data_IF_591038848277
#
_entry.id   IF_591038848277
#
_cell.length_a   1.000
_cell.length_b   1.000
_cell.length_c   1.000
_cell.angle_alpha   90.00
_cell.angle_beta   90.00
_cell.angle_gamma   90.00
#
_symmetry.space_group_name_H-M   'P 1'
#
loop_
_entity.id
_entity.type
_entity.pdbx_description
1 polymer ?
#
# COMPACT_ATOMS: atom_id res chain seq x y z
N UNK A 1 -2.34 21.10 -32.98
CA UNK A 1 -1.97 22.23 -32.10
C UNK A 1 -2.41 22.06 -31.16
N UNK A 2 -2.28 22.20 -30.06
CA UNK A 2 -2.99 21.83 -28.49
C UNK A 2 -4.02 22.82 -28.18
N UNK A 3 -5.50 22.67 -27.93
CA UNK A 3 -6.66 23.08 -27.72
C UNK A 3 -6.91 22.81 -26.23
N UNK A 4 -7.74 23.84 -25.39
CA UNK A 4 -8.19 23.25 -24.12
C UNK A 4 -9.58 22.72 -24.98
N UNK A 5 -9.97 21.47 -24.13
CA UNK A 5 -11.78 20.70 -24.20
C UNK A 5 -12.66 21.73 -23.17
N UNK A 6 -13.80 21.92 -23.32
CA UNK A 6 -14.63 22.57 -22.62
C UNK A 6 -15.04 21.56 -21.19
N UNK A 7 -15.47 22.20 -20.16
CA UNK A 7 -15.85 21.65 -18.76
C UNK A 7 -16.95 20.46 -19.15
N UNK A 8 -16.56 19.31 -18.52
CA UNK A 8 -17.47 17.95 -19.15
C UNK A 8 -16.63 17.06 -19.86
N UNK A 9 -15.82 18.05 -20.76
CA UNK A 9 -15.40 16.88 -21.93
C UNK A 9 -13.71 16.21 -21.18
N UNK A 10 -13.53 14.74 -21.92
CA UNK A 10 -12.70 14.23 -21.49
C UNK A 10 -11.01 14.68 -22.15
N UNK A 11 -10.42 15.24 -21.61
CA UNK A 11 -8.89 15.43 -22.00
C UNK A 11 -7.55 15.08 -21.64
N UNK A 12 -6.15 14.70 -22.20
CA UNK A 12 -5.08 14.69 -21.61
C UNK A 12 -4.74 15.75 -20.39
N UNK A 13 -4.09 15.66 -19.48
CA UNK A 13 -3.76 16.63 -18.54
C UNK A 13 -2.68 16.64 -18.52
N UNK A 14 -2.22 18.23 -18.88
CA UNK A 14 -0.74 18.97 -19.07
C UNK A 14 -0.49 19.68 -17.76
N UNK A 15 0.42 20.25 -17.14
CA UNK A 15 0.76 20.64 -16.06
C UNK A 15 2.08 21.82 -15.85
N UNK A 16 1.38 23.19 -15.72
CA UNK A 16 2.12 24.34 -16.59
C UNK A 16 2.94 24.63 -14.63
N UNK A 17 3.49 25.44 -14.81
CA UNK A 17 3.92 26.83 -13.75
C UNK A 17 5.40 26.25 -13.15
N UNK A 18 5.46 26.65 -11.74
CA UNK A 18 6.92 26.00 -11.03
C UNK A 18 7.07 25.22 -10.41
N UNK A 19 6.53 24.51 -10.46
CA UNK A 19 6.22 22.94 -10.00
C UNK A 19 6.80 21.75 -10.80
N UNK A 20 7.32 22.57 -11.80
CA UNK A 20 7.93 21.31 -13.16
C UNK A 20 9.59 21.66 -12.87
N UNK A 21 10.18 19.96 -13.05
CA UNK A 21 11.18 19.63 -12.58
C UNK A 21 11.83 20.07 -13.99
N UNK A 22 13.44 20.41 -13.89
CA UNK A 22 14.31 20.45 -15.19
C UNK A 22 13.95 19.67 -16.07
N UNK A 23 14.06 18.19 -16.33
CA UNK A 23 13.95 17.37 -16.66
C UNK A 23 14.44 16.14 -16.31
N UNK A 24 14.68 15.08 -17.24
CA UNK A 24 14.74 14.00 -16.82
C UNK A 24 16.48 13.86 -17.43
N UNK A 25 17.33 13.44 -16.29
CA UNK A 25 18.73 13.07 -16.08
C UNK A 25 19.70 12.07 -17.16
N UNK A 26 20.20 12.91 -17.98
CA UNK A 26 21.16 12.31 -19.09
C UNK A 26 20.00 11.82 -20.23
N UNK A 27 18.46 11.98 -20.30
CA UNK A 27 17.58 11.53 -20.90
C UNK A 27 17.07 13.02 -21.86
N UNK A 28 18.29 13.73 -22.77
CA UNK A 28 17.18 15.14 -23.34
C UNK A 28 16.18 14.59 -24.39
N UNK A 29 16.17 13.66 -25.14
CA UNK A 29 15.10 13.08 -25.92
C UNK A 29 13.90 12.94 -25.16
N UNK A 30 13.49 12.38 -24.22
CA UNK A 30 12.36 12.17 -23.17
C UNK A 30 12.14 13.28 -22.60
N UNK A 31 12.80 14.14 -22.44
CA UNK A 31 12.29 15.38 -21.50
C UNK A 31 11.51 16.23 -23.00
N UNK A 32 12.49 16.46 -23.90
CA UNK A 32 12.10 17.14 -24.94
C UNK A 32 10.35 17.10 -25.59
N UNK A 33 10.15 15.13 -25.66
CA UNK A 33 8.90 14.88 -25.21
C UNK A 33 7.84 15.43 -24.50
N UNK A 34 8.43 15.01 -23.17
CA UNK A 34 7.59 14.94 -21.99
C UNK A 34 7.62 17.05 -21.67
N UNK A 35 8.60 17.54 -21.65
CA UNK A 35 8.28 19.10 -21.34
C UNK A 35 8.02 19.93 -22.88
N UNK A 36 7.42 20.07 -23.22
CA UNK A 36 6.43 20.62 -24.28
C UNK A 36 6.57 22.45 -24.57
N UNK A 37 6.93 23.01 -25.52
CA UNK A 37 6.60 24.33 -25.08
C UNK A 37 4.88 24.71 -24.56
N UNK A 38 4.99 25.21 -23.75
CA UNK A 38 3.65 25.84 -22.86
C UNK A 38 2.54 26.83 -24.34
N UNK A 39 1.18 26.88 -24.94
CA UNK A 39 1.21 27.61 -25.91
C UNK A 39 0.25 28.78 -24.89
N UNK A 40 -0.61 28.63 -24.00
CA UNK A 40 -0.95 29.62 -23.27
C UNK A 40 -0.61 30.32 -21.82
N UNK A 41 0.74 30.10 -22.10
CA UNK A 41 1.53 30.74 -20.51
C UNK A 41 2.59 31.56 -21.17
N UNK A 42 3.45 32.38 -20.57
CA UNK A 42 4.21 33.37 -20.84
C UNK A 42 5.66 32.86 -21.89
N UNK A 43 6.20 33.68 -22.31
CA UNK A 43 6.98 33.51 -23.44
C UNK A 43 8.11 32.46 -22.97
N UNK A 44 8.53 31.43 -23.40
CA UNK A 44 9.60 30.66 -23.07
C UNK A 44 9.07 29.88 -22.23
N UNK A 45 7.57 29.83 -21.44
CA UNK A 45 7.26 28.79 -20.89
C UNK A 45 7.33 27.49 -21.21
N UNK A 46 7.40 26.28 -20.17
CA UNK A 46 6.68 25.06 -20.90
C UNK A 46 5.91 24.05 -20.02
N UNK A 47 5.27 23.27 -20.40
CA UNK A 47 4.55 22.23 -19.44
C UNK A 47 4.63 20.75 -19.44
N UNK A 48 4.75 20.25 -18.88
CA UNK A 48 4.55 18.71 -18.71
C UNK A 48 3.56 17.99 -18.85
N UNK A 49 3.76 16.67 -19.78
CA UNK A 49 2.47 16.26 -20.70
C UNK A 49 2.60 15.03 -19.52
N UNK A 50 1.31 14.67 -18.44
CA UNK A 50 1.40 13.76 -17.88
C UNK A 50 0.95 12.33 -18.53
N UNK A 51 0.27 12.44 -19.33
CA UNK A 51 -0.05 11.02 -20.38
C UNK A 51 -1.44 10.57 -19.10
N UNK A 52 -1.57 11.18 -18.36
CA UNK A 52 -3.29 10.98 -17.87
C UNK A 52 -4.53 11.79 -18.11
N UNK A 53 -5.55 10.84 -18.71
CA UNK A 53 -6.36 11.21 -19.00
C UNK A 53 -7.55 11.71 -17.99
N UNK A 54 -8.04 12.70 -18.17
CA UNK A 54 -9.02 13.61 -17.11
C UNK A 54 -9.78 14.22 -17.26
N UNK A 55 -10.57 14.75 -16.92
CA UNK A 55 -12.06 15.93 -17.11
C UNK A 55 -12.07 16.72 -15.78
N UNK A 56 -12.61 17.56 -15.96
CA UNK A 56 -13.28 19.10 -15.30
C UNK A 56 -14.44 18.68 -15.16
N UNK A 57 -15.06 18.32 -13.95
CA UNK A 57 -16.53 18.44 -13.35
C UNK A 57 -16.90 19.96 -12.96
N UNK A 58 -18.29 20.02 -13.08
CA UNK A 58 -18.99 21.78 -13.15
C UNK A 58 -18.54 22.20 -11.73
N UNK A 59 -18.04 21.53 -10.63
CA UNK A 59 -17.38 22.15 -9.63
C UNK A 59 -16.32 22.62 -9.42
N UNK A 60 -15.81 22.56 -10.62
CA UNK A 60 -14.30 22.92 -10.73
C UNK A 60 -13.03 21.85 -10.54
N UNK A 61 -13.95 20.81 -10.00
CA UNK A 61 -12.72 19.39 -9.40
C UNK A 61 -12.14 18.78 -10.90
N UNK A 62 -10.94 17.98 -11.11
CA UNK A 62 -10.44 16.86 -11.83
C UNK A 62 -11.27 15.28 -11.57
N UNK A 63 -11.95 15.00 -12.31
CA UNK A 63 -12.03 13.47 -12.41
C UNK A 63 -11.09 13.14 -13.13
N UNK A 64 -10.50 12.42 -12.52
CA UNK A 64 -9.73 10.80 -13.27
C UNK A 64 -9.77 9.58 -13.92
N UNK A 65 -9.58 9.71 -15.26
CA UNK A 65 -10.87 8.91 -16.40
C UNK A 65 -9.38 7.73 -16.67
N UNK A 66 -8.26 7.67 -16.41
CA UNK A 66 -7.24 6.48 -16.51
C UNK A 66 -5.83 7.42 -17.03
N UNK A 67 -5.16 6.53 -17.53
CA UNK A 67 -3.88 6.97 -18.79
C UNK A 67 -4.28 6.77 -20.07
N UNK A 68 -3.94 8.12 -20.67
CA UNK A 68 -3.59 7.84 -21.96
C UNK A 68 -2.54 7.06 -22.69
N UNK A 69 -1.40 6.59 -21.58
CA UNK A 69 -0.24 6.15 -22.01
C UNK A 69 -1.05 4.08 -21.32
N UNK A 70 -0.44 2.93 -21.45
CA UNK A 70 -0.51 2.12 -20.85
C UNK A 70 0.20 1.88 -19.48
N UNK A 71 0.38 2.48 -19.39
CA UNK A 71 1.42 2.32 -17.93
C UNK A 71 0.07 1.73 -16.73
N UNK A 72 0.46 0.94 -15.93
CA UNK A 72 -0.47 0.28 -15.16
C UNK A 72 0.05 0.00 -13.37
N UNK A 73 -0.68 0.81 -12.59
CA UNK A 73 -0.34 0.09 -11.28
C UNK A 73 -0.95 -1.19 -11.11
N UNK A 74 0.49 -2.15 -10.76
CA UNK A 74 -0.14 -3.43 -10.45
C UNK A 74 0.64 -3.84 -8.97
N UNK A 75 0.10 -4.22 -8.11
CA UNK A 75 0.69 -4.73 -6.57
C UNK A 75 1.64 -3.89 -6.23
N UNK A 76 1.73 -2.54 -6.26
CA UNK A 76 2.42 -1.72 -6.03
C UNK A 76 3.65 -0.87 -6.86
N UNK A 77 3.77 -2.15 -7.71
CA UNK A 77 4.74 -1.53 -8.88
C UNK A 77 4.04 -0.72 -9.93
N UNK A 78 4.60 0.58 -10.80
CA UNK A 78 4.26 1.17 -11.73
C UNK A 78 5.01 0.12 -13.19
N UNK A 79 4.18 -0.32 -13.62
CA UNK A 79 4.81 -1.14 -14.85
C UNK A 79 4.20 -0.33 -16.50
N UNK A 80 5.28 -0.87 -17.19
CA UNK A 80 5.33 -0.14 -18.67
C UNK A 80 4.47 -1.29 -19.32
N UNK A 81 3.39 -1.50 -19.55
CA UNK A 81 3.37 -2.90 -20.35
C UNK A 81 3.59 -2.89 -22.08
N UNK A 82 3.63 -2.04 -22.36
CA UNK A 82 4.62 -2.33 -23.56
C UNK A 82 6.10 -2.85 -23.51
N UNK A 83 6.43 -2.50 -21.94
CA UNK A 83 7.89 -3.37 -21.67
C UNK A 83 7.76 -5.09 -22.08
N UNK A 84 6.20 -5.28 -21.16
CA UNK A 84 6.31 -6.81 -21.27
C UNK A 84 5.59 -7.13 -22.67
N UNK A 85 5.45 -6.47 -23.26
CA UNK A 85 4.62 -6.35 -24.80
C UNK A 85 6.20 -6.75 -25.21
N UNK A 86 6.90 -6.24 -25.67
CA UNK A 86 8.26 -6.15 -26.36
C UNK A 86 9.03 -7.33 -25.63
N UNK A 87 9.21 -7.79 -24.68
CA UNK A 87 9.65 -9.05 -24.25
C UNK A 87 9.32 -10.15 -24.48
N UNK A 88 7.41 -10.09 -24.75
CA UNK A 88 7.04 -11.44 -25.42
C UNK A 88 7.63 -11.37 -26.82
N UNK A 89 7.39 -10.27 -27.31
CA UNK A 89 7.60 -10.36 -29.04
C UNK A 89 9.03 -11.01 -29.08
N UNK A 90 10.16 -10.85 -28.31
CA UNK A 90 11.48 -11.25 -28.79
C UNK A 90 11.36 -13.07 -29.00
N UNK A 91 10.52 -13.69 -27.96
CA UNK A 91 10.47 -14.97 -28.26
C UNK A 91 9.84 -15.17 -29.62
N UNK A 92 10.77 -16.21 -30.27
CA UNK A 92 10.73 -16.76 -32.14
C UNK A 92 9.38 -17.38 -32.09
N UNK A 93 8.53 -17.89 -31.28
CA UNK A 93 7.63 -18.40 -31.74
C UNK A 93 6.28 -17.43 -31.28
N UNK A 94 6.08 -16.07 -31.04
CA UNK A 94 5.32 -15.31 -30.63
C UNK A 94 5.23 -14.67 -31.76
N UNK A 95 3.87 -14.27 -32.87
CA UNK A 95 3.98 -13.74 -33.95
C UNK A 95 3.47 -12.00 -33.00
N UNK A 96 2.76 -11.66 -32.47
CA UNK A 96 2.04 -10.33 -31.90
C UNK A 96 2.04 -10.98 -30.41
N UNK A 97 1.85 -10.17 -29.37
CA UNK A 97 1.68 -9.80 -28.05
C UNK A 97 0.71 -8.84 -27.56
N UNK A 98 -0.13 -8.44 -26.39
CA UNK A 98 -0.86 -7.40 -25.76
C UNK A 98 -1.04 -7.59 -24.46
N UNK A 99 -0.40 -7.22 -23.96
CA UNK A 99 -0.69 -7.15 -22.00
C UNK A 99 -1.57 -6.24 -21.61
N UNK A 100 -2.33 -6.75 -20.67
CA UNK A 100 -3.32 -6.00 -20.13
C UNK A 100 -3.32 -6.28 -18.65
N UNK A 101 -3.77 -4.91 -17.72
CA UNK A 101 -4.23 -5.31 -16.41
C UNK A 101 -5.53 -5.47 -16.27
N UNK A 102 -5.89 -6.58 -15.36
CA UNK A 102 -7.18 -7.20 -15.12
C UNK A 102 -7.54 -7.32 -13.94
N UNK A 103 -8.80 -6.83 -13.36
CA UNK A 103 -8.76 -6.61 -12.01
C UNK A 103 -8.99 -5.06 -11.05
N UNK A 104 -8.94 -5.42 -9.55
CA UNK A 104 -9.20 -3.61 -9.27
C UNK A 104 -8.31 -3.86 -8.16
N UNK A 105 -7.87 -2.75 -7.54
CA UNK A 105 -6.73 -2.22 -6.33
C UNK A 105 -6.19 -3.07 -6.41
N UNK A 106 -5.61 -4.61 -5.17
CA UNK A 106 -4.61 -5.12 -4.49
C UNK A 106 -4.56 -6.43 -5.54
N UNK A 107 -5.99 -6.82 -6.19
CA UNK A 107 -6.21 -7.95 -7.33
C UNK A 107 -5.61 -7.77 -8.48
N UNK A 108 -5.48 -6.26 -8.91
CA UNK A 108 -5.11 -6.16 -10.26
C UNK A 108 -3.73 -6.94 -10.61
N UNK A 109 -4.23 -7.83 -12.15
CA UNK A 109 -3.06 -8.66 -12.01
C UNK A 109 -2.75 -8.57 -13.63
N UNK A 110 -1.62 -8.78 -14.11
CA UNK A 110 -0.84 -8.75 -15.83
C UNK A 110 -1.43 -10.24 -16.44
N UNK A 111 -2.75 -9.77 -17.61
CA UNK A 111 -2.71 -10.61 -18.69
C UNK A 111 -2.55 -10.50 -19.99
N UNK A 112 -1.40 -11.66 -20.14
CA UNK A 112 -1.09 -11.47 -21.75
C UNK A 112 -1.66 -12.48 -22.83
N UNK A 113 -2.14 -11.59 -23.74
CA UNK A 113 -3.06 -12.24 -25.02
C UNK A 113 -1.76 -12.64 -26.25
N UNK A 114 -1.57 -13.79 -26.23
CA UNK A 114 -0.31 -14.24 -27.70
C UNK A 114 -0.87 -14.73 -28.86
N UNK A 115 -0.27 -14.16 -29.97
CA UNK A 115 -0.89 -15.48 -31.25
C UNK A 115 0.74 -16.23 -31.13
N UNK A 116 0.72 -17.29 -31.56
CA UNK A 116 1.57 -17.88 -32.19
C UNK A 116 2.17 -17.47 -33.83
N UNK A 117 3.22 -17.89 -33.89
CA UNK A 117 3.79 -17.87 -35.41
C UNK A 117 3.31 -19.03 -36.52
N UNK A 118 2.91 -19.45 -37.78
CA UNK A 118 2.05 -20.07 -38.21
C UNK A 118 2.96 -21.68 -37.97
N UNK A 119 2.21 -22.48 -37.30
CA UNK A 119 2.85 -24.09 -37.01
C UNK A 119 3.72 -24.22 -36.18
N UNK A 120 3.27 -22.92 -34.81
CA UNK A 120 4.15 -22.91 -34.17
C UNK A 120 3.19 -23.38 -32.52
N UNK A 121 3.66 -24.23 -31.80
CA UNK A 121 3.11 -24.52 -30.21
C UNK A 121 2.97 -23.49 -29.53
N UNK A 122 2.05 -22.58 -28.79
CA UNK A 122 2.87 -21.83 -27.60
C UNK A 122 2.14 -22.39 -26.36
N UNK A 123 3.34 -22.92 -25.23
CA UNK A 123 3.07 -23.14 -24.18
C UNK A 123 3.20 -22.35 -22.87
N UNK A 124 2.18 -21.85 -22.08
CA UNK A 124 2.07 -20.68 -21.54
C UNK A 124 3.13 -20.70 -19.96
N UNK A 125 3.10 -22.00 -19.48
CA UNK A 125 4.66 -21.72 -18.73
C UNK A 125 6.42 -21.64 -18.72
N UNK A 126 5.74 -22.42 -20.24
CA UNK A 126 7.55 -21.96 -20.91
C UNK A 126 7.68 -20.63 -20.94
N UNK A 127 6.52 -19.86 -22.07
CA UNK A 127 6.67 -18.19 -21.85
C UNK A 127 6.63 -17.70 -21.10
N UNK A 128 6.20 -17.86 -19.42
CA UNK A 128 6.54 -17.50 -18.52
C UNK A 128 7.88 -17.80 -17.92
N UNK A 129 8.22 -18.40 -17.75
CA UNK A 129 9.85 -19.18 -17.61
C UNK A 129 10.66 -18.22 -18.43
N UNK A 130 10.75 -18.25 -19.45
CA UNK A 130 11.37 -17.33 -20.16
C UNK A 130 11.32 -15.81 -20.09
N UNK A 131 10.15 -14.82 -19.88
CA UNK A 131 10.31 -13.86 -19.44
C UNK A 131 10.64 -13.59 -18.02
N UNK A 132 11.11 -14.65 -16.87
CA UNK A 132 11.95 -14.38 -15.71
C UNK A 132 13.01 -14.47 -16.13
N UNK A 133 13.38 -14.86 -17.01
CA UNK A 133 14.74 -14.59 -17.47
C UNK A 133 15.44 -13.07 -17.85
N UNK A 134 14.50 -12.41 -17.95
CA UNK A 134 14.95 -10.98 -18.59
C UNK A 134 13.52 -9.77 -17.79
N UNK A 135 12.68 -10.07 -17.08
CA UNK A 135 12.20 -9.13 -16.31
C UNK A 135 12.05 -9.25 -14.68
N UNK A 136 11.47 -8.56 -14.30
CA UNK A 136 11.48 -9.00 -12.31
C UNK A 136 9.74 -9.67 -12.49
N UNK A 137 9.81 -10.52 -11.45
CA UNK A 137 8.85 -11.31 -11.08
C UNK A 137 7.32 -10.59 -11.61
N UNK A 138 7.26 -9.46 -10.90
CA UNK A 138 5.61 -8.28 -10.86
C UNK A 138 5.83 -8.07 -12.25
N UNK A 139 6.64 -7.96 -13.41
CA UNK A 139 6.49 -8.15 -15.09
C UNK A 139 6.04 -9.05 -15.09
N UNK A 140 5.55 -10.17 -15.03
CA UNK A 140 5.58 -11.45 -15.85
C UNK A 140 4.13 -11.84 -15.40
N UNK A 141 3.55 -11.96 -16.19
CA UNK A 141 1.78 -12.27 -16.53
C UNK A 141 1.46 -13.12 -15.89
N UNK A 142 0.15 -13.38 -14.89
CA UNK A 142 0.19 -14.14 -13.99
C UNK A 142 -0.53 -15.20 -15.63
N UNK A 143 -1.33 -14.55 -15.97
CA UNK A 143 -2.29 -15.47 -17.01
C UNK A 143 -1.59 -15.16 -18.41
N UNK A 144 -1.68 -16.28 -19.57
CA UNK A 144 -1.07 -15.88 -20.77
C UNK A 144 -2.07 -17.12 -21.53
N UNK A 145 -3.19 -16.14 -22.53
CA UNK A 145 -4.30 -16.66 -22.95
C UNK A 145 -3.65 -16.53 -24.94
N UNK A 146 -3.80 -17.87 -25.23
CA UNK A 146 -3.46 -18.34 -26.85
C UNK A 146 -4.15 -17.42 -27.63
N UNK A 147 -4.50 -16.66 -28.97
CA UNK A 147 -5.27 -16.27 -29.90
C UNK A 147 -5.09 -16.62 -30.90
N UNK A 148 -5.28 -17.11 -31.89
CA UNK A 148 -5.74 -17.21 -33.06
C UNK A 148 -5.35 -15.61 -34.12
N UNK A 149 -6.13 -14.97 -33.39
CA UNK A 149 -5.98 -13.63 -34.13
C UNK A 149 -6.06 -12.35 -32.92
N UNK A 150 -5.72 -11.63 -33.06
CA UNK A 150 -5.84 -10.81 -31.51
C UNK A 150 -7.17 -9.72 -32.90
N UNK A 151 -8.23 -9.66 -31.85
CA UNK A 151 -9.48 -8.64 -32.21
C UNK A 151 -8.53 -7.16 -32.20
N UNK A 152 -9.17 -7.16 -33.58
CA UNK A 152 -8.77 -5.17 -34.08
C UNK A 152 -9.91 -4.16 -34.14
N UNK A 153 -10.00 -2.89 -34.17
CA UNK A 153 -10.80 -2.14 -34.41
C UNK A 153 -10.48 -2.04 -35.51
N UNK A 154 -12.09 -0.72 -36.18
CA UNK A 154 -11.90 -0.15 -37.83
C UNK A 154 -11.04 0.30 -37.90
N UNK A 155 -9.68 0.65 -37.18
CA UNK A 155 -8.89 1.23 -37.44
C UNK A 155 -7.64 0.37 -37.92
N UNK A 156 -7.94 -0.53 -37.58
CA UNK A 156 -6.61 -1.81 -37.91
C UNK A 156 -6.28 -1.87 -36.61
N UNK A 157 -6.15 -1.32 -35.09
CA UNK A 157 -5.39 -1.54 -34.05
C UNK A 157 -6.14 -1.78 -33.19
N UNK A 158 -5.09 -3.35 -32.38
CA UNK A 158 -5.68 -4.11 -31.46
C UNK A 158 -6.64 -3.63 -30.38
N UNK A 159 -7.86 -3.79 -30.31
CA UNK A 159 -9.05 -3.46 -29.83
C UNK A 159 -8.50 -4.26 -28.29
N UNK A 160 -8.41 -3.55 -27.62
CA UNK A 160 -7.66 -4.22 -25.84
C UNK A 160 -9.21 -4.30 -25.16
N UNK A 161 -10.78 -3.74 -25.61
CA UNK A 161 -11.72 -3.99 -24.72
C UNK A 161 -12.31 -5.20 -25.65
N UNK A 162 -12.16 -5.21 -26.11
CA UNK A 162 -12.48 -6.84 -26.95
C UNK A 162 -12.49 -8.09 -26.81
N UNK A 163 -10.94 -7.84 -26.38
CA UNK A 163 -10.03 -9.28 -25.79
C UNK A 163 -11.36 -9.76 -24.62
N UNK A 164 -10.94 -11.22 -25.04
CA UNK A 164 -11.75 -12.18 -23.77
C UNK A 164 -11.46 -12.22 -22.99
N UNK A 165 -12.44 -12.33 -21.80
CA UNK A 165 -12.18 -12.80 -20.35
C UNK A 165 -11.32 -14.01 -20.55
N UNK A 166 -10.16 -13.63 -19.52
CA UNK A 166 -9.54 -15.12 -19.05
C UNK A 166 -10.38 -16.04 -17.80
N UNK A 167 -10.52 -17.39 -18.64
CA UNK A 167 -11.11 -18.16 -17.33
C UNK A 167 -10.26 -17.70 -15.78
N UNK A 168 -11.39 -17.81 -15.25
CA UNK A 168 -10.76 -17.40 -13.56
C UNK A 168 -9.31 -18.79 -13.46
N UNK A 169 -8.71 -17.95 -12.87
CA UNK A 169 -7.29 -18.77 -12.89
C UNK A 169 -7.81 -20.11 -12.39
N UNK A 170 -7.79 -21.19 -13.35
CA UNK A 170 -7.30 -22.46 -12.70
C UNK A 170 -6.03 -22.53 -12.33
N UNK A 171 -5.41 -22.79 -10.78
CA UNK A 171 -4.64 -22.53 -10.09
C UNK A 171 -3.54 -23.45 -11.43
N UNK A 172 -3.01 -22.98 -12.10
CA UNK A 172 -1.99 -24.01 -13.48
C UNK A 172 -1.35 -24.86 -12.80
N UNK A 173 -1.21 -25.30 -11.68
CA UNK A 173 -0.58 -25.89 -10.72
C UNK A 173 -1.96 -27.20 -10.28
N UNK A 174 -1.84 -28.14 -11.05
CA UNK A 174 -2.87 -29.29 -10.67
C UNK A 174 -2.73 -29.67 -8.74
N UNK A 175 -3.75 -29.29 -8.17
CA UNK A 175 -3.16 -29.20 -6.62
C UNK A 175 -2.31 -30.01 -6.28
N UNK A 176 -1.16 -30.23 -5.80
CA UNK A 176 -0.18 -30.77 -5.41
C UNK A 176 -0.15 -30.86 -3.20
N UNK A 177 -0.94 -31.44 -2.75
CA UNK A 177 -0.72 -31.52 -1.18
C UNK A 177 0.79 -31.98 -0.87
N UNK A 178 1.06 -31.23 0.58
CA UNK A 178 2.26 -30.72 1.11
C UNK A 178 2.87 -32.62 1.08
N UNK A 179 4.30 -32.73 1.06
CA UNK A 179 4.60 -34.17 1.14
C UNK A 179 5.66 -34.29 2.58
N UNK A 180 6.16 -33.02 2.88
CA UNK A 180 6.55 -32.63 4.10
C UNK A 180 6.33 -32.14 5.16
N UNK A 181 6.48 -32.41 6.77
CA UNK A 181 6.41 -31.39 7.44
C UNK A 181 6.58 -30.25 7.40
N UNK A 182 7.56 -29.83 7.12
CA UNK A 182 8.25 -28.58 6.58
C UNK A 182 7.32 -27.90 5.66
N UNK A 183 6.64 -28.31 4.57
CA UNK A 183 5.89 -28.23 3.04
C UNK A 183 4.55 -27.87 4.09
N UNK A 184 3.96 -28.95 4.95
CA UNK A 184 3.02 -28.58 5.49
C UNK A 184 2.67 -27.72 6.64
N UNK A 185 3.76 -26.84 7.44
CA UNK A 185 3.66 -26.26 8.33
C UNK A 185 3.62 -24.83 6.98
N UNK A 186 4.41 -24.72 6.19
CA UNK A 186 4.92 -23.59 5.10
C UNK A 186 3.59 -23.30 4.70
N UNK A 187 2.41 -24.46 3.92
CA UNK A 187 1.61 -23.88 3.29
C UNK A 187 0.23 -23.48 4.59
N UNK A 188 -0.23 -24.17 5.54
CA UNK A 188 -0.28 -23.87 6.64
C UNK A 188 -0.21 -21.97 6.93
N UNK A 189 0.70 -21.66 7.07
CA UNK A 189 1.46 -20.28 7.75
C UNK A 189 0.89 -19.36 5.77
N UNK A 190 0.62 -19.99 4.84
CA UNK A 190 0.62 -18.73 3.67
C UNK A 190 -0.92 -18.84 3.78
N UNK A 191 -1.45 -20.31 3.79
CA UNK A 191 -3.09 -19.76 3.92
C UNK A 191 -3.78 -18.99 4.88
N UNK A 192 -3.04 -18.74 6.12
CA UNK A 192 -3.48 -17.87 6.99
C UNK A 192 -3.06 -16.43 6.53
N UNK A 193 -2.07 -16.39 6.19
CA UNK A 193 -2.10 -15.17 5.43
C UNK A 193 -2.51 -14.18 4.51
N UNK A 194 -2.52 -15.12 3.61
CA UNK A 194 -3.53 -15.11 2.06
C UNK A 194 -5.10 -14.99 1.88
N UNK A 195 -5.06 -15.56 3.60
CA UNK A 195 -6.59 -15.70 3.68
C UNK A 195 -7.66 -16.42 3.08
N UNK A 196 -6.53 -17.76 2.48
CA UNK A 196 -6.81 -18.69 1.40
C UNK A 196 -7.51 -20.02 2.38
N UNK A 197 -8.20 -20.80 1.96
CA UNK A 197 -8.63 -22.38 2.00
C UNK A 197 -7.30 -23.54 2.34
N UNK A 198 -6.98 -23.16 1.05
CA UNK A 198 -5.71 -24.32 1.08
C UNK A 198 -4.35 -23.37 0.18
N UNK A 199 -3.58 -23.89 0.26
CA UNK A 199 -2.18 -23.54 -0.60
C UNK A 199 -1.37 -24.99 -0.98
N UNK A 200 -1.21 -25.55 -2.32
CA UNK A 200 -0.37 -26.64 -3.04
C UNK A 200 1.31 -26.27 -2.95
N UNK A 201 1.82 -27.13 -2.92
CA UNK A 201 3.17 -26.57 -2.82
C UNK A 201 3.75 -26.00 -3.93
N UNK A 202 3.43 -26.27 -5.14
CA UNK A 202 3.52 -25.70 -6.07
C UNK A 202 2.99 -24.05 -6.66
N UNK A 203 2.13 -23.79 -5.63
CA UNK A 203 1.46 -22.52 -5.87
C UNK A 203 2.68 -21.64 -5.47
N UNK A 204 2.29 -20.36 -5.97
CA UNK A 204 3.53 -18.97 -6.30
C UNK A 204 2.66 -17.97 -5.25
N UNK A 205 3.68 -17.96 -4.32
CA UNK A 205 3.11 -16.67 -3.22
C UNK A 205 2.48 -15.79 -3.92
N UNK A 206 3.46 -15.23 -4.90
CA UNK A 206 2.78 -13.67 -5.58
C UNK A 206 1.41 -14.11 -6.27
N UNK A 207 1.50 -14.90 -7.11
CA UNK A 207 0.57 -15.75 -7.97
C UNK A 207 -0.70 -15.74 -7.35
N UNK A 208 -0.44 -16.02 -6.04
CA UNK A 208 -2.33 -16.26 -4.75
C UNK A 208 -2.36 -14.76 -4.26
N UNK A 209 -1.32 -13.60 -4.92
CA UNK A 209 -1.98 -12.40 -4.00
C UNK A 209 -0.87 -11.88 -2.73
N UNK A 210 0.37 -12.60 -2.64
CA UNK A 210 1.11 -11.81 -2.03
C UNK A 210 1.64 -10.96 -2.53
N UNK A 211 2.37 -10.15 -1.28
CA UNK A 211 3.22 -8.68 -1.74
C UNK A 211 4.24 -8.64 -0.65
N UNK A 212 5.14 -7.69 0.09
CA UNK A 212 6.43 -7.30 0.72
C UNK A 212 5.73 -7.73 1.77
N UNK A 213 4.56 -6.98 2.37
CA UNK A 213 4.31 -6.71 3.77
C UNK A 213 3.89 -8.30 4.49
N UNK A 214 2.75 -9.36 3.50
CA UNK A 214 2.47 -10.43 3.75
C UNK A 214 3.37 -11.42 3.38
N UNK A 215 4.45 -10.85 2.72
CA UNK A 215 6.23 -11.61 2.93
C UNK A 215 6.65 -11.83 3.93
N UNK A 216 7.03 -10.26 4.96
CA UNK A 216 7.44 -10.11 5.75
C UNK A 216 6.77 -10.98 6.66
N UNK A 217 5.10 -10.88 6.90
CA UNK A 217 3.99 -11.76 7.80
C UNK A 217 4.94 -13.15 7.92
N UNK A 218 4.59 -13.75 6.39
CA UNK A 218 5.16 -15.52 6.59
C UNK A 218 6.53 -15.50 6.92
N UNK A 219 7.58 -14.83 6.54
CA UNK A 219 9.04 -14.83 7.31
C UNK A 219 8.89 -14.76 8.53
N UNK A 220 8.39 -13.41 9.61
CA UNK A 220 8.14 -14.06 10.53
C UNK A 220 7.55 -15.40 11.50
N UNK A 221 6.75 -16.18 11.10
CA UNK A 221 5.83 -16.54 11.58
C UNK A 221 6.54 -17.99 11.33
N UNK A 222 7.01 -17.97 9.91
CA UNK A 222 8.10 -19.40 10.03
C UNK A 222 9.05 -19.31 10.73
N UNK A 223 9.70 -18.18 11.16
CA UNK A 223 10.54 -18.08 12.17
C UNK A 223 10.42 -18.50 13.59
N UNK A 224 9.12 -17.85 13.81
CA UNK A 224 8.32 -18.50 15.02
C UNK A 224 8.01 -19.80 15.33
N UNK A 225 7.82 -20.53 14.40
CA UNK A 225 6.66 -21.64 14.09
C UNK A 225 8.11 -22.63 14.02
N UNK A 226 9.08 -22.55 12.98
CA UNK A 226 10.18 -23.46 12.41
C UNK A 226 11.38 -23.70 13.26
N UNK A 227 11.82 -22.11 13.80
CA UNK A 227 12.90 -21.70 14.27
C UNK A 227 13.83 -21.64 13.25
N UNK A 228 13.50 -21.14 12.16
CA UNK A 228 15.23 -20.79 11.39
C UNK A 228 14.61 -19.28 10.62
N UNK A 229 15.50 -18.62 10.34
CA UNK A 229 16.09 -17.55 10.01
C UNK A 229 15.54 -17.70 8.51
N UNK A 230 14.57 -17.21 7.41
CA UNK A 230 14.02 -16.97 6.61
C UNK A 230 14.67 -15.42 6.38
N UNK A 231 15.62 -15.43 5.37
CA UNK A 231 15.72 -13.66 4.88
C UNK A 231 14.67 -13.91 3.98
N UNK A 232 13.92 -12.81 3.83
CA UNK A 232 13.08 -12.19 2.92
C UNK A 232 13.31 -12.50 1.31
N UNK A 233 14.52 -12.13 1.08
CA UNK A 233 15.12 -12.66 -0.46
C UNK A 233 14.55 -14.24 -0.83
N UNK A 234 14.91 -14.92 -0.05
CA UNK A 234 14.35 -16.08 -0.04
C UNK A 234 13.18 -16.62 -0.77
N UNK A 235 12.16 -15.98 -0.33
CA UNK A 235 10.61 -16.19 -0.36
C UNK A 235 11.11 -15.44 -2.11
N UNK A 236 11.34 -14.49 -2.61
CA UNK A 236 11.39 -13.68 -3.75
C UNK A 236 11.97 -14.58 -4.59
N UNK A 237 13.34 -15.99 -4.38
CA UNK A 237 14.16 -16.12 -5.49
C UNK A 237 13.48 -17.56 -4.83
N UNK A 238 12.59 -18.63 -4.44
CA UNK A 238 11.27 -19.41 -4.57
C UNK A 238 10.39 -19.18 -4.01
N UNK A 239 9.60 -18.34 -5.32
CA UNK A 239 8.22 -18.01 -4.41
C UNK A 239 7.26 -19.79 -4.24
N UNK A 240 7.75 -20.83 -4.34
CA UNK A 240 6.36 -21.82 -4.01
C UNK A 240 6.61 -22.50 -2.92
N UNK A 241 5.78 -23.30 -1.94
CA UNK A 241 6.21 -23.68 -0.65
C UNK A 241 7.43 -24.92 -0.76
N UNK A 242 7.31 -25.40 -2.15
CA UNK A 242 8.42 -26.61 -2.51
C UNK A 242 9.66 -26.34 -2.72
N UNK A 243 10.24 -24.93 -3.12
CA UNK A 243 11.27 -24.37 -3.30
C UNK A 243 11.97 -23.55 -2.11
N UNK A 244 10.93 -22.72 -1.68
CA UNK A 244 11.21 -22.27 -0.35
C UNK A 244 11.32 -23.66 1.13
N UNK A 245 10.57 -24.74 0.96
CA UNK A 245 11.19 -25.69 2.07
C UNK A 245 12.37 -26.49 1.70
N UNK A 246 13.01 -26.86 0.36
CA UNK A 246 14.26 -26.95 0.09
C UNK A 246 15.38 -25.94 0.39
N UNK A 247 14.86 -24.48 0.60
CA UNK A 247 16.11 -23.99 0.68
C UNK A 247 16.25 -23.78 2.61
N UNK A 248 15.13 -23.81 3.51
CA UNK A 248 15.05 -23.84 4.27
C UNK A 248 15.92 -25.05 4.99
N UNK A 249 15.86 -26.19 4.44
CA UNK A 249 16.64 -27.14 4.76
C UNK A 249 18.42 -27.02 4.89
N UNK A 250 18.66 -26.32 4.13
CA UNK A 250 20.54 -25.76 4.16
C UNK A 250 20.41 -24.51 5.27
N UNK A 251 19.76 -23.95 5.68
CA UNK A 251 19.39 -22.95 6.67
C UNK A 251 19.64 -23.03 8.11
N UNK A 252 20.97 -23.92 8.52
CA UNK A 252 20.77 -24.12 10.15
C UNK A 252 22.03 -22.72 10.07
N UNK A 253 21.76 -22.17 11.24
CA UNK A 253 22.15 -21.47 12.01
C UNK A 253 22.34 -20.40 12.45
N UNK A 254 21.36 -19.21 11.61
CA UNK A 254 20.97 -18.33 11.98
C UNK A 254 20.03 -17.61 12.57
N UNK A 255 20.04 -17.54 14.19
CA UNK A 255 19.13 -17.27 15.12
C UNK A 255 19.25 -15.79 15.88
N UNK A 256 18.71 -14.71 15.23
CA UNK A 256 18.48 -13.95 15.90
C UNK A 256 18.48 -14.41 17.31
N UNK A 257 18.65 -13.44 19.08
CA UNK A 257 18.34 -13.70 19.99
C UNK A 257 16.93 -13.74 20.17
N UNK A 258 16.19 -14.06 21.25
CA UNK A 258 15.07 -14.20 21.53
C UNK A 258 14.51 -12.67 22.31
N UNK A 259 13.64 -12.18 21.77
CA UNK A 259 13.24 -10.76 22.63
C UNK A 259 12.57 -11.31 23.78
N UNK A 260 13.50 -10.72 25.10
CA UNK A 260 13.11 -10.83 26.01
C UNK A 260 12.76 -9.30 27.02
N UNK A 261 12.30 -9.02 27.59
CA UNK A 261 11.70 -8.09 28.21
C UNK A 261 12.66 -7.66 29.06
N UNK A 262 13.07 -5.88 29.08
CA UNK A 262 14.08 -5.26 29.52
C UNK A 262 13.17 -4.53 30.76
N UNK A 263 14.27 -4.49 31.24
CA UNK A 263 13.94 -3.34 32.53
C UNK A 263 13.47 -2.11 32.12
N UNK A 264 12.92 -1.46 33.09
CA UNK A 264 12.40 0.03 32.97
C UNK A 264 13.53 0.50 33.61
N UNK A 265 14.53 0.42 34.69
CA UNK A 265 15.39 0.94 35.53
C UNK A 265 16.20 2.03 34.63
N UNK A 266 16.63 2.91 34.55
CA UNK A 266 17.24 3.75 33.90
C UNK A 266 17.43 4.08 32.47
N UNK A 267 18.04 4.55 31.53
CA UNK A 267 18.17 5.39 30.23
C UNK A 267 17.74 4.03 29.21
N UNK A 268 16.28 4.52 28.66
CA UNK A 268 15.70 3.32 27.41
C UNK A 268 16.25 4.22 26.28
N UNK A 269 17.51 3.51 25.47
CA UNK A 269 17.79 3.94 23.77
C UNK A 269 16.80 3.87 23.05
N UNK A 270 16.75 4.75 22.31
CA UNK A 270 15.96 4.87 20.74
C UNK A 270 16.44 3.88 20.17
N UNK A 271 15.28 2.95 19.59
CA UNK A 271 15.38 2.28 18.00
C UNK A 271 16.43 2.79 17.06
N UNK A 272 16.58 2.73 16.42
CA UNK A 272 17.49 3.28 15.25
C UNK A 272 16.61 4.09 14.01
N UNK A 273 15.28 3.92 14.05
CA UNK A 273 13.98 4.06 13.32
C UNK A 273 13.28 5.36 14.14
N UNK A 274 13.61 4.99 15.51
CA UNK A 274 13.59 6.06 16.52
C UNK A 274 14.12 7.66 16.22
N UNK A 275 15.45 7.26 16.44
CA UNK A 275 16.85 7.93 16.48
C UNK A 275 17.06 8.95 15.02
N UNK A 276 16.36 8.44 14.03
CA UNK A 276 16.34 9.27 12.83
C UNK A 276 15.41 10.00 12.81
N UNK A 277 13.97 10.09 13.32
CA UNK A 277 12.78 10.89 13.54
C UNK A 277 12.95 11.75 14.87
N UNK A 278 14.04 11.47 15.86
CA UNK A 278 14.70 12.28 16.56
C UNK A 278 15.37 13.56 16.01
N UNK A 279 16.39 12.60 15.25
CA UNK A 279 17.03 13.88 14.93
C UNK A 279 16.29 14.91 13.81
N UNK A 280 15.64 14.26 13.05
CA UNK A 280 14.53 15.31 12.13
C UNK A 280 14.33 15.68 12.81
N UNK A 281 13.58 15.89 13.80
CA UNK A 281 12.95 16.78 14.75
C UNK A 281 13.47 17.96 15.30
N UNK A 282 14.89 17.40 15.56
CA UNK A 282 15.80 18.40 16.22
C UNK A 282 16.59 19.22 15.28
N UNK A 283 16.32 19.02 14.09
CA UNK A 283 17.27 19.90 12.84
C UNK A 283 15.78 20.66 12.58
N UNK A 284 14.32 20.29 12.49
CA UNK A 284 13.29 21.20 12.07
C UNK A 284 12.11 21.29 13.17
N UNK A 285 12.58 21.20 14.03
CA UNK A 285 11.69 21.55 15.38
C UNK A 285 10.16 22.21 15.05
N UNK A 286 9.07 21.73 15.45
CA UNK A 286 7.59 21.95 14.72
C UNK A 286 7.21 21.68 13.25
N UNK A 287 7.88 20.72 12.86
CA UNK A 287 7.58 19.99 11.57
C UNK A 287 6.46 19.12 11.33
N UNK A 288 5.47 19.56 11.31
CA UNK A 288 4.47 18.34 10.53
C UNK A 288 4.55 17.06 9.40
N UNK A 289 5.23 16.84 9.11
CA UNK A 289 5.30 16.30 7.85
C UNK A 289 5.56 14.34 8.36
N UNK A 290 5.70 14.52 9.58
CA UNK A 290 5.78 13.05 10.16
C UNK A 290 4.53 12.82 10.65
N UNK A 291 3.70 13.54 11.11
CA UNK A 291 1.98 13.15 11.35
C UNK A 291 1.48 12.17 10.30
N UNK A 292 1.11 11.22 11.20
CA UNK A 292 0.21 10.07 10.60
C UNK A 292 -1.36 10.67 10.92
N UNK A 293 -2.39 11.26 9.80
CA UNK A 293 -3.32 11.66 10.36
C UNK A 293 -4.71 10.88 10.31
N UNK A 294 -5.66 10.54 10.82
CA UNK A 294 -6.92 9.59 10.25
C UNK A 294 -7.84 10.15 10.52
N UNK A 295 -8.51 10.87 9.70
CA UNK A 295 -10.18 11.38 9.51
C UNK A 295 -11.37 10.19 9.48
N UNK A 296 -11.59 9.90 10.41
CA UNK A 296 -12.56 8.31 10.32
C UNK A 296 -14.56 8.74 10.02
N UNK A 297 -14.72 9.15 9.10
CA UNK A 297 -16.22 9.08 9.26
C UNK A 297 -16.57 7.78 9.75
N UNK A 298 -17.96 8.30 10.82
CA UNK A 298 -18.73 7.28 11.70
C UNK A 298 -20.13 7.35 11.32
N UNK A 299 -20.99 6.22 10.90
CA UNK A 299 -22.38 6.74 10.99
C UNK A 299 -22.82 5.62 11.99
N UNK A 300 -24.34 6.06 12.46
CA UNK A 300 -24.94 5.76 13.35
C UNK A 300 -24.46 6.54 15.03
N UNK A 301 -25.44 6.25 15.63
CA UNK A 301 -25.66 6.25 17.16
C UNK A 301 -24.16 6.18 17.82
N UNK A 302 -23.48 6.93 18.49
CA UNK A 302 -22.06 6.51 19.14
C UNK A 302 -21.80 6.76 20.40
N UNK A 303 -21.63 5.96 21.05
CA UNK A 303 -21.42 6.34 22.56
C UNK A 303 -19.75 7.38 22.69
N UNK A 304 -20.08 7.83 23.02
CA UNK A 304 -18.79 8.93 23.26
C UNK A 304 -17.44 8.48 24.38
N UNK A 305 -18.62 7.93 25.10
CA UNK A 305 -17.75 6.96 26.90
C UNK A 305 -17.32 6.30 26.20
N UNK A 306 -17.73 4.94 25.76
CA UNK A 306 -17.38 3.88 25.49
C UNK A 306 -15.90 4.11 24.44
N UNK A 307 -16.10 4.88 23.40
CA UNK A 307 -14.98 5.26 22.67
C UNK A 307 -13.85 5.99 23.51
N UNK A 308 -14.37 6.74 24.23
CA UNK A 308 -13.27 7.61 25.45
C UNK A 308 -12.16 6.76 26.01
N UNK A 309 -13.08 5.58 26.82
CA UNK A 309 -12.70 4.31 27.54
C UNK A 309 -11.91 3.60 26.17
N UNK A 310 -12.41 3.29 25.06
CA UNK A 310 -11.19 2.38 24.05
C UNK A 310 -10.40 2.95 24.07
N UNK A 311 -10.07 4.40 23.81
CA UNK A 311 -8.58 4.77 23.61
C UNK A 311 -7.96 4.89 25.03
N UNK A 312 -8.56 5.23 25.89
CA UNK A 312 -7.83 4.71 27.71
C UNK A 312 -7.16 3.62 27.71
N UNK A 313 -8.15 2.37 27.05
CA UNK A 313 -7.67 1.05 27.21
C UNK A 313 -6.05 0.95 26.42
N UNK A 314 -6.47 1.85 25.34
CA UNK A 314 -5.27 1.35 23.88
C UNK A 314 -4.08 2.11 24.37
N UNK A 315 -4.15 3.25 25.37
CA UNK A 315 -2.57 3.76 26.04
C UNK A 315 -2.54 3.39 26.98
N UNK A 316 -3.16 2.75 27.99
CA UNK A 316 -2.74 1.49 29.04
C UNK A 316 -2.03 0.40 28.50
N UNK A 317 -2.34 -0.07 27.34
CA UNK A 317 -1.64 -1.22 26.71
C UNK A 317 -0.26 -0.90 26.29
N UNK A 318 -0.61 -0.14 25.30
CA UNK A 318 0.95 0.10 24.13
C UNK A 318 1.54 1.56 25.10
N UNK A 319 2.86 0.84 25.51
CA UNK A 319 3.53 1.83 26.04
C UNK A 319 4.16 2.76 25.20
N UNK A 320 4.45 2.38 24.00
CA UNK A 320 4.97 3.44 22.43
C UNK A 320 3.86 4.70 22.84
N UNK A 321 2.65 4.31 23.22
CA UNK A 321 1.36 5.63 23.05
C UNK A 321 1.75 6.16 23.81
N UNK A 322 2.19 5.45 24.99
CA UNK A 322 2.94 7.24 26.31
C UNK A 322 4.04 7.30 26.56
N UNK A 323 4.92 7.48 25.18
CA UNK A 323 6.24 7.24 25.43
C UNK A 323 7.04 8.96 24.75
N UNK A 324 7.49 9.13 25.47
CA UNK A 324 8.35 10.63 25.08
C UNK A 324 9.70 10.26 24.50
N UNK A 325 10.49 11.32 24.45
CA UNK A 325 11.53 11.29 23.93
C UNK A 325 12.32 12.45 24.45
N UNK A 326 13.32 12.29 25.05
CA UNK A 326 14.65 13.47 25.90
C UNK A 326 15.88 12.73 25.56
N UNK A 327 16.40 14.27 25.41
CA UNK A 327 18.07 13.99 26.00
C UNK A 327 18.83 13.86 27.10
N UNK A 328 19.22 12.57 27.31
CA UNK A 328 19.88 12.50 28.83
C UNK A 328 21.33 11.96 28.68
N UNK A 329 22.28 13.19 29.17
CA UNK A 329 23.50 12.99 28.71
C UNK A 329 24.12 13.07 27.55
N UNK A 330 23.53 13.68 26.51
CA UNK A 330 24.04 14.00 25.52
C UNK A 330 23.58 13.20 24.16
N UNK A 331 22.61 11.77 24.92
CA UNK A 331 21.86 10.94 24.12
C UNK A 331 20.61 10.67 24.16
N UNK A 332 19.61 10.48 23.14
CA UNK A 332 18.29 10.35 23.00
C UNK A 332 18.11 9.07 23.59
N UNK A 333 16.58 9.51 24.80
CA UNK A 333 16.38 8.47 25.83
C UNK A 333 14.76 8.65 25.61
N UNK A 334 14.36 7.00 25.66
CA UNK A 334 12.84 6.98 25.17
C UNK A 334 12.02 7.19 27.16
N UNK A 335 11.67 8.05 27.38
CA UNK A 335 10.65 7.72 28.98
C UNK A 335 9.26 7.18 28.77
N UNK A 336 8.88 6.39 29.15
CA UNK A 336 7.87 5.35 29.46
C UNK A 336 6.86 6.05 30.35
N UNK A 337 6.11 6.79 30.33
CA UNK A 337 4.90 7.30 31.44
C UNK A 337 3.98 5.69 31.88
N UNK A 338 3.53 6.52 33.12
CA UNK A 338 2.69 5.43 34.09
C UNK A 338 1.52 5.73 32.85
N UNK A 339 0.57 4.81 32.99
CA UNK A 339 -0.86 4.82 32.20
C UNK A 339 -1.59 6.07 32.91
N UNK A 340 -2.20 6.83 32.30
CA UNK A 340 -3.01 7.92 32.83
C UNK A 340 -4.01 7.50 32.14
N UNK A 341 -5.31 8.81 32.63
CA UNK A 341 -6.59 9.05 31.81
C UNK A 341 -6.87 9.83 30.52
N UNK A 342 -7.50 9.03 29.85
CA UNK A 342 -7.05 9.45 28.37
C UNK A 342 -8.74 10.47 27.95
N UNK A 343 -8.47 11.62 27.60
CA UNK A 343 -9.70 12.65 27.38
C UNK A 343 -9.85 12.86 25.77
N UNK A 344 -11.16 12.38 25.56
CA UNK A 344 -12.07 12.50 24.19
C UNK A 344 -12.32 14.06 23.62
N UNK A 345 -12.22 15.28 23.06
CA UNK A 345 -12.11 16.36 23.43
C UNK A 345 -13.77 15.86 22.00
N UNK A 346 -14.76 16.50 22.63
CA UNK A 346 -15.58 16.57 21.78
C UNK A 346 -16.15 18.09 21.15
N UNK A 347 -16.39 18.46 20.11
CA UNK A 347 -16.88 19.33 19.17
C UNK A 347 -18.11 19.54 18.57
N UNK A 348 -19.18 19.93 18.96
CA UNK A 348 -20.51 20.04 18.12
C UNK A 348 -20.75 21.12 17.00
N UNK A 349 -20.40 20.58 15.70
CA UNK A 349 -20.95 21.42 14.79
C UNK A 349 -22.02 20.99 14.33
N UNK A 350 -23.01 20.07 14.93
CA UNK A 350 -24.56 19.93 14.65
C UNK A 350 -25.77 20.99 14.46
N UNK A 351 -25.47 22.22 15.10
CA UNK A 351 -26.24 23.59 15.43
C UNK A 351 -26.09 24.28 14.37
N UNK A 352 -24.74 23.89 13.35
CA UNK A 352 -24.73 24.63 11.92
C UNK A 352 -24.91 24.05 10.69
N UNK A 353 -25.52 25.27 9.95
CA UNK A 353 -25.95 24.96 8.67
C UNK A 353 -25.28 23.97 7.90
N UNK A 354 -25.58 22.86 7.11
CA UNK A 354 -24.70 21.93 6.00
C UNK A 354 -23.56 22.50 5.18
N UNK A 355 -23.68 23.57 4.69
CA UNK A 355 -22.48 23.65 4.13
C UNK A 355 -21.43 24.77 5.11
N UNK A 356 -21.84 25.06 5.82
CA UNK A 356 -20.87 25.93 7.19
C UNK A 356 -20.28 24.34 8.01
N UNK A 357 -20.99 23.89 8.34
CA UNK A 357 -20.35 22.62 9.13
C UNK A 357 -19.48 21.57 8.26
N UNK A 358 -19.91 21.32 7.26
CA UNK A 358 -18.56 21.00 5.90
C UNK A 358 -17.17 21.06 6.02
N UNK A 359 -17.37 22.67 5.49
CA UNK A 359 -16.29 23.58 5.60
C UNK A 359 -15.95 23.38 6.79
N UNK A 360 -16.24 23.89 7.92
CA UNK A 360 -15.71 23.80 9.28
C UNK A 360 -14.97 22.47 9.70
N UNK A 361 -15.54 21.00 9.54
CA UNK A 361 -15.18 20.17 9.45
C UNK A 361 -14.06 19.77 8.47
N UNK A 362 -13.44 20.26 7.20
CA UNK A 362 -12.60 20.51 6.66
C UNK A 362 -11.30 20.67 7.47
N UNK A 363 -11.54 22.05 7.74
CA UNK A 363 -10.70 23.56 8.10
C UNK A 363 -9.96 22.22 9.67
N UNK A 364 -11.00 21.47 10.58
CA UNK A 364 -10.13 21.34 11.49
C UNK A 364 -9.76 19.60 11.13
N UNK A 365 -10.04 18.81 10.01
CA UNK A 365 -9.24 18.00 9.68
C UNK A 365 -7.90 18.40 9.10
N UNK A 366 -7.73 19.45 8.21
CA UNK A 366 -6.75 20.39 7.66
C UNK A 366 -5.74 20.50 9.28
N UNK A 367 -6.28 21.62 10.01
CA UNK A 367 -5.79 22.00 11.08
C UNK A 367 -4.87 21.40 12.10
N UNK A 368 -6.10 19.86 12.24
CA UNK A 368 -5.27 19.02 13.00
C UNK A 368 -4.08 17.91 12.47
N UNK A 369 -3.91 17.69 11.21
CA UNK A 369 -2.71 16.67 10.44
C UNK A 369 -1.94 17.81 10.58
N UNK A 370 -2.05 19.62 10.56
CA UNK A 370 -0.55 20.16 10.40
C UNK A 370 -0.30 20.45 11.97
N UNK A 371 -1.05 19.87 13.12
CA UNK A 371 -0.39 20.76 14.18
C UNK A 371 0.75 19.92 14.34
N UNK A 372 1.70 20.15 15.24
CA UNK A 372 2.90 19.77 15.07
C UNK A 372 2.82 18.97 16.34
N UNK A 373 3.70 17.94 17.15
CA UNK A 373 3.57 17.24 17.96
C UNK A 373 5.15 17.82 18.89
N UNK A 374 5.33 17.29 19.82
CA UNK A 374 6.51 17.98 20.59
C UNK A 374 7.04 16.80 21.20
N UNK A 375 8.07 15.78 21.20
CA UNK A 375 8.17 14.78 21.36
C UNK A 375 8.55 14.73 22.60
N UNK A 376 9.30 15.57 23.24
CA UNK A 376 9.46 15.71 24.67
C UNK A 376 8.49 16.05 25.87
N UNK A 377 6.93 16.65 25.32
CA UNK A 377 6.00 16.58 26.22
C UNK A 377 4.88 15.98 26.15
N UNK A 378 4.67 15.48 24.72
CA UNK A 378 3.81 13.87 24.30
C UNK A 378 2.31 15.04 24.85
N UNK A 379 0.89 14.49 25.14
CA UNK A 379 1.49 12.61 24.50
C UNK A 379 1.71 12.81 22.38
N UNK A 380 1.80 11.77 22.02
CA UNK A 380 2.35 11.67 20.73
C UNK A 380 1.11 10.85 19.91
N UNK A 381 -0.08 10.96 20.51
CA UNK A 381 -1.60 10.54 19.86
C UNK A 381 -2.57 11.39 20.66
N UNK A 382 -3.31 11.84 19.50
CA UNK A 382 -4.47 12.85 20.10
C UNK A 382 -5.45 12.56 18.80
N UNK A 383 -6.73 12.56 19.86
CA UNK A 383 -7.80 12.21 19.17
C UNK A 383 -8.80 13.35 19.73
N UNK A 384 -9.72 13.84 18.63
CA UNK A 384 -10.83 14.78 18.89
C UNK A 384 -12.54 13.41 17.59
N UNK A 385 -13.74 14.12 18.82
CA UNK A 385 -14.47 13.41 18.21
C UNK A 385 -15.75 14.91 17.38
N UNK A 386 -15.61 15.12 16.15
CA UNK A 386 -16.11 16.02 15.93
C UNK A 386 -17.90 15.50 15.66
N UNK A 387 -19.14 16.39 15.78
CA UNK A 387 -20.19 15.45 16.28
C UNK A 387 -20.92 16.59 14.88
N UNK A 388 -21.70 15.69 14.03
CA UNK A 388 -21.95 16.46 12.73
C UNK A 388 -23.52 16.45 13.03
N UNK A 389 -24.01 15.27 13.66
CA UNK A 389 -25.79 15.16 13.69
C UNK A 389 -25.27 14.11 14.71
N UNK A 390 -26.85 13.72 15.38
CA UNK A 390 -26.97 13.20 15.80
C UNK A 390 -26.11 11.02 16.01
N UNK A 391 -26.22 11.48 14.16
CA UNK A 391 -26.00 9.89 13.57
C UNK A 391 -24.44 9.96 13.04
N UNK A 392 -24.26 11.23 12.55
CA UNK A 392 -23.03 11.30 11.92
C UNK A 392 -21.76 11.90 12.71
N UNK A 393 -20.59 11.33 12.99
CA UNK A 393 -19.72 11.52 13.13
C UNK A 393 -18.27 11.79 13.06
N UNK A 394 -17.31 12.42 12.66
CA UNK A 394 -16.23 12.30 12.17
C UNK A 394 -14.41 12.55 13.71
N UNK A 395 -14.42 10.95 13.84
CA UNK A 395 -13.27 11.10 14.52
C UNK A 395 -11.75 11.53 13.72
N UNK A 396 -11.09 12.43 14.33
CA UNK A 396 -9.94 12.68 14.05
C UNK A 396 -8.98 12.32 14.85
N UNK A 397 -8.19 11.05 14.91
CA UNK A 397 -6.72 10.40 15.10
C UNK A 397 -6.06 11.00 14.45
N UNK A 398 -4.69 11.51 15.18
CA UNK A 398 -3.26 12.05 14.85
C UNK A 398 -2.23 11.70 15.66
N UNK A 399 -0.97 10.90 14.95
CA UNK A 399 0.28 10.28 16.03
C UNK A 399 1.22 10.72 15.33
N UNK A 400 1.94 10.65 16.32
CA UNK A 400 3.12 10.80 15.21
C UNK A 400 3.93 9.52 14.85
N UNK A 401 4.90 9.76 13.90
CA UNK A 401 5.23 8.16 13.10
C UNK A 401 6.85 7.62 13.87
N UNK A 402 6.75 8.58 15.47
CA UNK A 402 8.18 7.52 15.93
C UNK A 402 7.50 6.64 17.11
N UNK A 403 6.12 7.23 17.04
CA UNK A 403 5.66 6.01 18.08
C UNK A 403 4.77 4.82 17.17
N UNK A 404 4.01 5.35 15.93
CA UNK A 404 3.51 4.23 15.30
C UNK A 404 4.50 4.21 13.85
N UNK A 405 3.71 3.20 13.12
CA UNK A 405 3.62 3.16 11.40
C UNK A 405 2.33 2.46 10.92
N UNK A 406 2.68 1.97 9.38
CA UNK A 406 1.52 1.13 8.85
C UNK A 406 1.63 -0.39 9.53
N UNK A 407 1.85 -0.95 10.07
CA UNK A 407 1.50 -2.29 10.68
C UNK A 407 0.57 -1.69 12.23
N UNK A 408 1.31 -0.93 13.23
CA UNK A 408 0.72 -0.50 14.23
C UNK A 408 -0.36 -0.02 14.04
N UNK A 409 -0.98 1.16 13.02
CA UNK A 409 -2.22 0.97 13.02
C UNK A 409 -3.22 -0.07 12.97
N UNK A 410 -2.75 -1.06 12.13
CA UNK A 410 -3.81 -2.37 11.93
C UNK A 410 -3.99 -2.75 13.20
N UNK A 411 -3.02 -2.70 14.03
CA UNK A 411 -3.56 -3.57 15.53
C UNK A 411 -3.90 -2.68 16.62
N UNK A 412 -3.69 -1.35 16.45
CA UNK A 412 -4.84 -0.34 17.39
C UNK A 412 -5.90 0.06 16.78
N UNK A 413 -6.16 -0.21 15.44
CA UNK A 413 -7.54 0.04 14.91
C UNK A 413 -8.21 -1.00 15.33
N UNK A 414 -7.56 -2.59 15.18
CA UNK A 414 -8.42 -3.66 15.82
C UNK A 414 -8.74 -4.12 17.02
N UNK A 415 -7.49 -3.47 17.74
CA UNK A 415 -8.46 -3.54 19.19
C UNK A 415 -9.15 -2.05 19.74
N UNK A 416 -9.27 -1.42 18.98
CA UNK A 416 -9.82 -0.08 19.06
C UNK A 416 -11.04 -0.33 19.21
N UNK A 417 -11.64 -1.06 17.52
CA UNK A 417 -13.06 -1.96 17.71
C UNK A 417 -13.36 -2.82 19.00
N UNK A 418 -12.37 -3.80 19.05
CA UNK A 418 -12.84 -4.78 19.74
C UNK A 418 -13.07 -4.13 21.75
N UNK A 419 -12.27 -3.17 22.11
CA UNK A 419 -12.49 -2.43 22.98
C UNK A 419 -13.58 -1.40 23.28
N UNK A 420 -13.97 -0.55 21.82
CA UNK A 420 -15.50 -0.11 21.77
C UNK A 420 -16.56 -0.64 21.94
N UNK A 421 -16.30 -1.86 21.57
CA UNK A 421 -17.83 -3.27 21.08
C UNK A 421 -17.94 -3.57 22.77
N UNK A 422 -16.85 -4.01 23.75
CA UNK A 422 -16.92 -4.44 24.99
C UNK A 422 -17.53 -3.42 25.68
N UNK A 423 -17.25 -1.88 25.62
CA UNK A 423 -17.46 -1.36 26.44
C UNK A 423 -18.76 -0.72 26.31
N UNK A 424 -19.28 -0.55 24.97
CA UNK A 424 -21.47 0.02 24.66
C UNK A 424 -21.92 -0.98 25.07
N UNK A 425 -21.38 -2.64 25.33
CA UNK A 425 -22.28 -3.89 25.71
C UNK A 425 -21.74 -3.92 26.74
N UNK A 426 -21.22 -3.10 27.76
CA UNK A 426 -20.73 -3.81 29.20
C UNK A 426 -20.16 -5.16 29.48
N UNK A 427 -19.33 -5.44 28.26
CA UNK A 427 -18.80 -6.77 28.28
C UNK A 427 -16.95 -6.92 28.40
N UNK A 428 -16.35 -7.65 29.28
CA UNK A 428 -15.22 -7.83 29.13
C UNK A 428 -14.81 -7.79 27.54
N UNK A 429 -13.46 -6.66 27.10
CA UNK A 429 -12.45 -6.93 26.30
C UNK A 429 -12.31 -8.15 25.42
N UNK A 430 -12.43 -8.56 24.60
CA UNK A 430 -11.76 -9.67 24.20
C UNK A 430 -10.59 -9.40 22.99
N UNK A 431 -9.49 -9.50 23.19
CA UNK A 431 -7.76 -9.07 21.75
C UNK A 431 -7.66 -10.31 21.47
N UNK A 432 -7.70 -9.95 20.07
CA UNK A 432 -6.90 -10.76 19.49
C UNK A 432 -6.02 -11.36 19.57
#
# INVERSE_FOLDING_TARGET
TLQPVPVGVAGELYLAGEGQARGYLLRPDLTAERFVPEPYGPTGSRMYRTGDRVRYREDGRLEYLGRVDFQVKVRGFRIELGEVESALRRVTSIKDAVVVAKGEAADKRLVAYVVAKAGEALEAEALKAQLRQGLPEYMVPGTVVVLEALPLNANGKVDRKALPEPEAPQSGSTYVAPRTETEARLAAIWAEVLLLPRVGVRDSFFELGGHSLLATQVVSRVRAELNVELPLRALFESPTVEGLAGRLAGLTGLTAPALTRVSHEGPLPLSFAQQRLWLLDQLQPGDASYNLPAALQLTGRLDAEALRRAFEALVQRHEALRTTFQEHLGEPTQIIHAPGDWTLPVIDLSSLPEAQRNEEARRRVGDEAHRPFQLSTGPLLRSTLVRLSEEEHLLLVTMHHIVSDGWSMGVLVRELAAFYAAFSTGTTPALP
#
